data_IF_074273236168
#
_entry.id   IF_074273236168
#
_cell.length_a   1.000
_cell.length_b   1.000
_cell.length_c   1.000
_cell.angle_alpha   90.00
_cell.angle_beta   90.00
_cell.angle_gamma   90.00
#
_symmetry.space_group_name_H-M   'P 1'
#
loop_
_entity.id
_entity.type
_entity.pdbx_description
1 polymer ?
#
# COMPACT_ATOMS: atom_id res chain seq x y z
N UNK A 1 10.45 -11.46 -12.69
CA UNK A 1 9.02 -11.78 -12.46
C UNK A 1 8.82 -10.68 -11.53
N UNK A 2 7.76 -10.55 -11.64
CA UNK A 2 6.96 -8.97 -11.09
C UNK A 2 7.15 -9.29 -9.99
N UNK A 3 7.79 -8.97 -8.73
CA UNK A 3 7.48 -9.04 -7.19
C UNK A 3 6.41 -7.96 -6.82
N UNK A 4 5.51 -9.23 -6.28
CA UNK A 4 4.11 -8.30 -5.89
C UNK A 4 4.34 -7.71 -4.83
N UNK A 5 5.40 -7.83 -3.90
CA UNK A 5 5.63 -7.43 -2.70
C UNK A 5 6.14 -5.90 -2.92
N UNK A 6 6.90 -5.66 -3.85
CA UNK A 6 7.29 -4.17 -4.09
C UNK A 6 6.30 -3.07 -4.76
N UNK A 7 6.38 -2.01 -4.36
CA UNK A 7 5.75 -0.89 -5.16
C UNK A 7 6.03 -0.49 -6.45
N UNK A 8 5.42 -0.90 -7.47
CA UNK A 8 5.57 -0.53 -8.84
C UNK A 8 6.25 0.77 -9.14
N UNK A 9 5.51 1.93 -8.59
CA UNK A 9 6.46 2.94 -8.45
C UNK A 9 7.67 3.91 -8.35
N UNK A 10 7.91 3.21 -7.22
CA UNK A 10 9.39 3.28 -6.29
C UNK A 10 10.12 2.23 -6.66
N UNK A 11 9.66 1.06 -6.24
CA UNK A 11 10.64 -0.22 -6.12
C UNK A 11 10.41 -0.28 -4.88
N UNK A 12 10.71 0.53 -4.02
CA UNK A 12 10.17 -0.26 -2.19
C UNK A 12 9.47 -1.53 -1.85
N UNK A 13 9.61 -1.91 -1.23
CA UNK A 13 8.33 -2.71 -0.05
C UNK A 13 7.15 -1.82 -0.20
N UNK A 14 6.35 -2.81 -0.81
CA UNK A 14 4.91 -2.32 -0.48
C UNK A 14 3.81 -2.40 0.96
N UNK A 15 4.59 -3.20 1.57
CA UNK A 15 3.91 -3.29 3.00
C UNK A 15 2.93 -3.91 2.97
N UNK A 16 2.64 -4.95 1.27
CA UNK A 16 1.29 -5.58 2.04
C UNK A 16 1.16 -6.67 2.09
N UNK A 17 0.32 -6.77 3.40
CA UNK A 17 0.35 -8.11 4.07
C UNK A 17 -0.04 -9.36 3.30
N UNK A 18 -0.57 -9.26 2.46
CA UNK A 18 -1.73 -10.03 1.54
C UNK A 18 -0.61 -10.51 0.65
N UNK A 19 0.42 -9.72 0.36
CA UNK A 19 1.53 -10.38 -0.84
C UNK A 19 2.30 -11.15 0.08
N UNK A 20 2.73 -11.36 1.45
CA UNK A 20 3.23 -12.19 1.98
C UNK A 20 3.11 -13.08 2.90
N UNK A 21 3.11 -14.73 2.51
CA UNK A 21 2.26 -15.44 2.71
C UNK A 21 1.84 -15.83 4.21
N UNK A 22 3.33 -15.44 4.94
CA UNK A 22 3.34 -15.59 6.40
C UNK A 22 2.51 -14.16 7.35
N UNK A 23 2.27 -13.30 6.25
CA UNK A 23 1.00 -11.68 7.09
C UNK A 23 -0.13 -12.27 6.26
N UNK A 24 -0.38 -12.64 5.09
CA UNK A 24 -1.66 -12.67 4.56
C UNK A 24 -3.05 -13.37 5.55
N UNK A 25 -2.85 -13.39 6.22
CA UNK A 25 -3.72 -13.91 7.94
C UNK A 25 -4.02 -12.50 8.14
N UNK A 26 -3.48 -11.10 8.30
CA UNK A 26 -3.39 -10.25 8.72
C UNK A 26 -4.03 -9.29 7.78
N UNK A 27 -4.84 -7.97 8.87
CA UNK A 27 -5.23 -6.86 7.55
C UNK A 27 -4.15 -5.70 6.89
N UNK A 28 -4.42 -6.22 5.81
CA UNK A 28 -3.05 -4.95 4.98
C UNK A 28 -3.81 -3.42 5.52
N UNK A 29 -2.62 -2.51 5.84
CA UNK A 29 -2.64 -1.39 6.38
C UNK A 29 -3.51 -0.77 5.36
N UNK A 30 -4.07 -0.92 3.82
CA UNK A 30 -4.74 -0.14 2.89
C UNK A 30 -6.20 -0.66 3.27
N UNK A 31 -6.61 -1.17 4.11
CA UNK A 31 -7.74 -1.34 4.37
C UNK A 31 -8.07 0.31 5.85
N UNK A 32 -7.21 0.66 6.62
CA UNK A 32 -7.34 1.29 7.22
C UNK A 32 -7.25 2.86 6.88
N UNK A 33 -6.82 3.39 5.24
CA UNK A 33 -6.84 4.75 4.33
C UNK A 33 -7.65 4.79 3.53
N UNK A 34 -7.60 5.93 3.05
CA UNK A 34 -8.42 6.29 1.89
C UNK A 34 -7.22 7.09 0.95
N UNK A 35 -7.30 5.72 -0.17
CA UNK A 35 -6.14 5.84 -1.31
C UNK A 35 -7.04 6.67 -2.13
N UNK A 36 -6.43 8.03 -2.86
CA UNK A 36 -7.34 9.00 -4.10
C UNK A 36 -6.71 8.35 -4.80
N UNK A 37 -8.47 7.84 -5.91
CA UNK A 37 -7.91 7.42 -6.90
C UNK A 37 -7.33 7.93 -8.80
N UNK A 38 -6.77 9.24 -8.04
CA UNK A 38 -5.94 10.04 -8.88
C UNK A 38 -4.71 9.52 -8.77
N UNK A 39 -4.20 9.11 -7.70
CA UNK A 39 -3.14 8.52 -7.40
C UNK A 39 -2.74 6.88 -8.25
N UNK A 40 -3.78 6.17 -8.37
CA UNK A 40 -3.54 4.95 -9.26
C UNK A 40 -3.96 5.59 -10.51
N UNK A 41 -4.82 6.85 -10.75
CA UNK A 41 -4.76 6.91 -12.39
C UNK A 41 -3.38 7.74 -12.87
N UNK A 42 -2.58 8.07 -11.71
CA UNK A 42 -1.48 8.86 -11.97
C UNK A 42 -0.04 7.81 -12.97
N UNK A 43 -0.39 6.41 -12.27
CA UNK A 43 0.65 5.12 -12.29
C UNK A 43 0.26 4.85 -14.25
N UNK A 44 1.58 4.53 -14.59
CA UNK A 44 1.65 4.21 -15.80
C UNK A 44 0.70 2.88 -15.88
N UNK A 45 -0.23 2.89 -17.21
CA UNK A 45 -1.03 1.91 -17.42
C UNK A 45 -0.50 0.24 -17.26
N UNK A 46 0.63 0.18 -17.50
CA UNK A 46 1.20 -0.92 -17.52
C UNK A 46 1.68 -1.83 -16.27
N UNK A 47 1.68 -0.82 -15.25
CA UNK A 47 2.06 -0.63 -13.56
C UNK A 47 0.60 -0.93 -12.82
N UNK A 48 -0.53 -1.04 -13.14
CA UNK A 48 -2.13 -0.62 -12.74
C UNK A 48 -1.92 -2.19 -12.62
N UNK A 49 -2.69 -2.68 -11.16
CA UNK A 49 -3.41 -3.96 -11.18
C UNK A 49 -2.08 -5.25 -11.45
N UNK A 50 -0.75 -4.38 -11.22
CA UNK A 50 0.33 -5.25 -11.37
C UNK A 50 1.04 -5.80 -9.64
N UNK A 51 1.03 -4.89 -8.76
CA UNK A 51 1.24 -4.75 -7.33
C UNK A 51 0.58 -3.37 -6.58
N UNK A 52 0.57 -3.65 -5.15
CA UNK A 52 0.09 -2.55 -4.58
C UNK A 52 1.19 -1.51 -3.96
N UNK A 53 0.64 -0.27 -4.27
CA UNK A 53 1.56 1.05 -4.22
C UNK A 53 2.43 0.89 -2.49
N UNK A 54 3.31 1.42 -2.09
CA UNK A 54 3.48 1.60 -0.67
C UNK A 54 2.83 2.36 -0.27
N UNK A 55 2.69 2.80 1.32
CA UNK A 55 2.27 4.16 1.46
C UNK A 55 2.43 5.40 1.00
N UNK A 56 3.59 5.47 1.02
CA UNK A 56 4.53 6.82 0.10
C UNK A 56 4.13 7.36 -0.60
N UNK A 57 4.06 5.92 -1.84
CA UNK A 57 3.67 6.25 -2.95
C UNK A 57 1.45 6.37 -3.29
N UNK A 58 0.99 5.73 -2.03
CA UNK A 58 -0.43 5.87 -2.27
C UNK A 58 -0.71 7.34 -1.43
N UNK A 59 0.69 8.34 -0.74
CA UNK A 59 0.08 9.63 -0.57
C UNK A 59 -0.94 9.15 1.26
N UNK A 60 -0.97 8.11 2.08
CA UNK A 60 -1.12 7.90 2.77
C UNK A 60 -0.51 8.20 3.86
N UNK A 61 0.79 8.01 4.06
CA UNK A 61 1.57 8.44 5.20
C UNK A 61 1.00 8.72 6.95
N UNK A 62 0.72 10.22 5.95
CA UNK A 62 0.05 11.11 7.18
C UNK A 62 -1.12 10.40 7.92
N UNK A 63 -2.12 9.31 7.36
CA UNK A 63 -3.33 8.85 7.97
C UNK A 63 -2.88 7.62 8.51
N UNK A 64 -1.91 7.13 8.18
CA UNK A 64 -1.83 5.82 8.83
C UNK A 64 -0.41 5.99 10.03
N UNK A 65 -0.09 7.42 10.54
CA UNK A 65 0.66 7.86 11.11
C UNK A 65 -0.69 8.18 12.45
N UNK A 66 -1.57 8.67 12.20
CA UNK A 66 -2.84 9.08 12.22
C UNK A 66 -3.32 8.15 13.40
N UNK A 67 -3.64 6.68 12.91
CA UNK A 67 -4.62 5.67 13.10
C UNK A 67 -3.37 5.52 13.92
N UNK A 68 -2.25 5.42 13.90
CA UNK A 68 -0.98 4.81 14.73
C UNK A 68 -1.47 5.65 16.34
N UNK A 69 -1.43 6.77 16.35
CA UNK A 69 -0.99 7.68 17.35
C UNK A 69 -2.47 8.26 18.18
N UNK A 70 -3.58 7.67 17.92
CA UNK A 70 -4.63 7.08 18.63
C UNK A 70 -4.52 5.31 18.81
N UNK A 71 -4.06 4.71 19.34
CA UNK A 71 -4.26 3.73 19.94
C UNK A 71 -5.51 3.66 21.25
N UNK A 72 -6.74 3.13 20.66
CA UNK A 72 -7.91 3.42 21.22
C UNK A 72 -7.68 2.48 22.88
N UNK A 73 -7.61 2.69 23.88
CA UNK A 73 -7.37 2.43 25.00
C UNK A 73 -8.49 1.11 25.66
#
# INVERSE_FOLDING_TARGET
MNDSRLCPACGASNRCSLADPRTAAQACWCYGVSIDPKVLEALPPELRDKACLCPRCAEVEAQLQAAKASPEG
#
